data_IF_702869686701
#
_entry.id   IF_702869686701
#
_cell.length_a   1.000
_cell.length_b   1.000
_cell.length_c   1.000
_cell.angle_alpha   90.00
_cell.angle_beta   90.00
_cell.angle_gamma   90.00
#
_symmetry.space_group_name_H-M   'P 1'
#
loop_
_entity.id
_entity.type
_entity.pdbx_description
1 polymer ?
#
# COMPACT_ATOMS: atom_id res chain seq x y z
N UNK A 1 -11.25 1.47 9.14
CA UNK A 1 -11.28 1.14 10.74
C UNK A 1 -10.53 -0.58 10.32
N UNK A 2 -9.92 -0.92 11.14
CA UNK A 2 -8.92 -2.57 10.69
C UNK A 2 -10.27 -3.20 12.21
N UNK A 3 -11.44 -3.68 11.05
CA UNK A 3 -12.22 -4.27 11.81
C UNK A 3 -11.89 -6.11 11.69
N UNK A 4 -12.14 -7.18 12.98
CA UNK A 4 -12.10 -8.00 12.87
C UNK A 4 -12.99 -8.85 13.58
N UNK A 5 -13.75 -10.41 13.03
CA UNK A 5 -14.54 -11.01 13.32
C UNK A 5 -14.19 -11.84 14.15
N UNK A 6 -14.67 -12.04 15.50
CA UNK A 6 -14.30 -13.20 16.39
C UNK A 6 -15.80 -14.42 16.42
N UNK A 7 -15.50 -15.62 16.08
CA UNK A 7 -16.65 -16.70 16.43
C UNK A 7 -15.55 -17.46 17.33
N UNK A 8 -16.63 -17.96 18.11
CA UNK A 8 -16.86 -18.36 19.11
C UNK A 8 -17.80 -19.32 19.41
N UNK A 9 -17.13 -20.96 19.74
CA UNK A 9 -18.34 -21.91 19.53
C UNK A 9 -17.77 -22.62 20.95
N UNK A 10 -18.84 -22.49 22.09
CA UNK A 10 -18.95 -22.70 23.37
C UNK A 10 -20.24 -23.65 23.68
N UNK A 11 -20.29 -24.60 24.76
CA UNK A 11 -21.58 -25.25 24.96
C UNK A 11 -22.19 -24.48 25.78
N UNK A 12 -23.34 -24.61 25.72
CA UNK A 12 -24.50 -23.35 26.35
C UNK A 12 -25.00 -23.40 27.86
N UNK A 13 -24.02 -24.20 28.46
CA UNK A 13 -23.88 -24.26 30.05
C UNK A 13 -22.76 -22.81 30.45
N UNK A 14 -21.91 -22.47 29.64
CA UNK A 14 -20.86 -21.76 29.86
C UNK A 14 -21.89 -19.83 29.39
N UNK A 15 -21.90 -19.03 30.51
CA UNK A 15 -22.28 -17.52 30.38
C UNK A 15 -21.33 -16.64 29.29
N UNK A 16 -20.85 -16.80 28.29
CA UNK A 16 -19.86 -16.07 27.61
C UNK A 16 -20.30 -15.10 27.00
N UNK A 17 -21.69 -14.98 26.88
CA UNK A 17 -22.31 -13.78 25.96
C UNK A 17 -22.54 -12.55 27.04
N UNK A 18 -22.65 -13.11 28.43
CA UNK A 18 -22.75 -11.68 29.45
C UNK A 18 -21.35 -10.94 29.38
N UNK A 19 -20.38 -11.92 29.68
CA UNK A 19 -18.97 -11.54 30.06
C UNK A 19 -17.92 -10.95 28.88
N UNK A 20 -18.53 -11.52 27.43
CA UNK A 20 -17.76 -10.62 26.39
C UNK A 20 -18.55 -9.20 26.19
N UNK A 21 -19.85 -9.37 25.81
CA UNK A 21 -20.89 -8.16 25.99
C UNK A 21 -20.66 -6.85 26.77
N UNK A 22 -20.76 -6.90 28.26
CA UNK A 22 -20.49 -6.62 29.12
C UNK A 22 -18.75 -5.89 29.32
N UNK A 23 -17.45 -6.35 28.90
CA UNK A 23 -16.33 -6.62 29.53
C UNK A 23 -15.95 -5.45 28.34
N UNK A 24 -16.77 -5.55 26.72
CA UNK A 24 -15.46 -5.45 25.64
C UNK A 24 -16.59 -4.34 24.42
N UNK A 25 -15.78 -3.33 24.03
CA UNK A 25 -16.57 -2.96 22.94
C UNK A 25 -16.48 -3.33 21.89
N UNK A 26 -17.96 -3.25 21.03
CA UNK A 26 -17.88 -4.45 19.83
C UNK A 26 -18.42 -3.16 18.95
N UNK A 27 -18.42 -3.21 17.54
CA UNK A 27 -19.48 -3.17 16.53
C UNK A 27 -20.91 -3.59 16.32
N UNK A 28 -20.70 -5.03 16.38
CA UNK A 28 -21.43 -5.34 15.88
C UNK A 28 -21.35 -6.81 16.56
N UNK A 29 -23.01 -7.49 16.80
CA UNK A 29 -22.62 -9.22 17.80
C UNK A 29 -23.81 -9.95 16.79
N UNK A 30 -23.79 -10.90 16.90
CA UNK A 30 -24.80 -12.48 16.55
C UNK A 30 -24.77 -13.08 17.73
N UNK A 31 -25.48 -13.80 18.04
CA UNK A 31 -25.70 -15.10 19.18
C UNK A 31 -26.45 -15.87 18.45
N UNK A 32 -26.41 -17.34 17.92
CA UNK A 32 -26.98 -18.31 17.19
C UNK A 32 -26.86 -19.42 18.67
N UNK A 33 -27.95 -19.95 19.15
CA UNK A 33 -28.09 -21.18 19.53
C UNK A 33 -28.44 -22.25 19.13
N UNK A 34 -27.35 -23.55 18.74
CA UNK A 34 -27.47 -24.36 17.93
C UNK A 34 -27.63 -26.08 19.01
N UNK A 35 -28.33 -26.98 19.36
CA UNK A 35 -27.93 -28.15 19.77
C UNK A 35 -27.35 -28.46 21.02
N UNK A 36 -27.55 -27.29 22.35
CA UNK A 36 -26.92 -27.33 23.13
C UNK A 36 -25.48 -26.50 22.97
N UNK A 37 -24.81 -26.04 22.19
CA UNK A 37 -24.14 -24.70 21.55
C UNK A 37 -24.26 -23.26 21.16
N UNK A 38 -23.59 -22.45 21.81
CA UNK A 38 -23.84 -21.15 21.71
C UNK A 38 -22.60 -20.68 21.02
N UNK A 39 -23.37 -20.49 19.50
CA UNK A 39 -22.11 -19.34 18.75
C UNK A 39 -22.12 -18.37 18.38
N UNK A 40 -21.04 -17.51 19.23
CA UNK A 40 -20.84 -16.16 19.24
C UNK A 40 -20.15 -15.24 18.02
N UNK A 41 -20.73 -14.53 17.37
CA UNK A 41 -19.84 -13.52 16.26
C UNK A 41 -20.08 -12.40 16.63
N UNK A 42 -18.56 -11.71 16.95
CA UNK A 42 -18.33 -10.33 17.27
C UNK A 42 -17.60 -9.85 16.39
N UNK A 43 -17.87 -8.66 15.58
CA UNK A 43 -17.30 -7.54 15.15
C UNK A 43 -16.64 -6.56 16.12
N UNK A 44 -15.63 -6.62 15.97
CA UNK A 44 -14.60 -5.01 16.82
C UNK A 44 -13.23 -4.74 15.76
N UNK A 45 -13.17 -3.84 16.57
CA UNK A 45 -11.66 -2.92 16.02
C UNK A 45 -10.52 -3.92 16.84
N UNK A 46 -9.64 -4.28 15.52
CA UNK A 46 -8.21 -4.91 16.17
C UNK A 46 -7.84 -4.54 17.66
N UNK A 47 -7.90 -3.51 18.37
CA UNK A 47 -7.79 -3.27 19.70
C UNK A 47 -8.03 -3.57 20.39
N UNK A 48 -10.00 -3.81 20.20
CA UNK A 48 -10.31 -4.86 21.35
C UNK A 48 -10.60 -6.57 21.03
N UNK A 49 -9.73 -6.84 19.55
CA UNK A 49 -10.14 -8.02 19.67
C UNK A 49 -8.83 -8.49 19.91
N UNK A 50 -7.54 -7.88 20.32
CA UNK A 50 -6.45 -8.81 20.91
C UNK A 50 -6.89 -8.38 22.32
N UNK A 51 -7.73 -7.89 23.35
CA UNK A 51 -8.12 -7.98 24.35
C UNK A 51 -8.89 -9.07 24.52
N UNK A 52 -10.09 -8.90 23.71
CA UNK A 52 -10.80 -10.98 23.67
C UNK A 52 -10.28 -11.67 23.63
N UNK A 53 -9.39 -11.89 22.91
CA UNK A 53 -8.35 -13.07 22.50
C UNK A 53 -7.45 -13.39 24.20
N UNK A 54 -6.85 -12.29 24.27
CA UNK A 54 -5.62 -12.36 25.35
C UNK A 54 -7.35 -13.25 27.05
N UNK A 55 -8.53 -12.45 27.05
CA UNK A 55 -9.25 -13.25 27.89
C UNK A 55 -9.70 -14.38 27.52
N UNK A 56 -9.97 -14.76 26.57
CA UNK A 56 -10.45 -15.78 25.67
C UNK A 56 -9.18 -16.94 26.34
N UNK A 57 -8.13 -16.39 26.06
CA UNK A 57 -6.84 -17.59 26.22
C UNK A 57 -6.82 -18.15 27.71
N UNK A 58 -6.90 -17.13 28.58
CA UNK A 58 -7.17 -16.99 30.19
C UNK A 58 -7.98 -18.11 30.45
N UNK A 59 -9.45 -18.20 29.65
CA UNK A 59 -10.33 -19.11 30.16
C UNK A 59 -10.15 -20.45 29.40
N UNK A 60 -9.45 -20.24 28.65
CA UNK A 60 -9.38 -21.97 27.80
C UNK A 60 -7.94 -22.60 28.48
N UNK A 61 -7.39 -21.54 29.54
CA UNK A 61 -6.41 -22.66 30.70
C UNK A 61 -6.64 -23.07 31.44
N UNK A 62 -8.08 -23.01 31.43
CA UNK A 62 -8.90 -23.79 32.97
C UNK A 62 -9.21 -25.37 32.24
N UNK A 63 -9.25 -26.35 33.21
CA UNK A 63 -9.33 -27.61 32.47
C UNK A 63 -10.66 -28.06 31.82
N UNK A 64 -11.76 -27.25 32.69
CA UNK A 64 -13.28 -27.37 32.35
C UNK A 64 -13.52 -26.72 31.26
N UNK A 65 -13.15 -25.60 30.49
CA UNK A 65 -13.29 -24.66 29.49
C UNK A 65 -13.54 -25.32 28.10
N UNK A 66 -14.53 -25.75 27.50
CA UNK A 66 -14.69 -26.58 25.92
C UNK A 66 -14.97 -25.59 25.34
N UNK A 67 -13.98 -24.91 24.30
CA UNK A 67 -14.86 -24.28 23.49
C UNK A 67 -13.52 -23.38 22.17
N UNK A 68 -13.80 -23.53 21.36
CA UNK A 68 -13.47 -23.03 19.99
C UNK A 68 -13.42 -21.47 19.43
N UNK A 69 -12.58 -20.68 19.35
CA UNK A 69 -12.31 -19.37 18.92
C UNK A 69 -11.74 -19.26 17.73
N UNK A 70 -12.41 -18.50 16.38
CA UNK A 70 -11.71 -18.22 15.46
C UNK A 70 -11.67 -16.79 15.28
N UNK A 71 -10.28 -16.38 14.83
CA UNK A 71 -10.17 -14.89 14.22
C UNK A 71 -10.02 -14.91 12.87
N UNK A 72 -11.26 -13.98 12.34
CA UNK A 72 -11.28 -14.05 11.11
C UNK A 72 -10.92 -12.07 10.64
N UNK A 73 -9.96 -12.02 9.77
CA UNK A 73 -9.75 -10.65 9.57
C UNK A 73 -10.66 -10.02 8.22
N UNK A 74 -11.22 -9.40 8.51
CA UNK A 74 -12.75 -8.92 7.68
C UNK A 74 -12.16 -8.08 6.81
N UNK A 75 -12.04 -8.22 5.90
CA UNK A 75 -11.56 -7.82 4.08
C UNK A 75 -12.30 -6.59 3.44
N UNK A 76 -13.71 -6.42 4.02
CA UNK A 76 -14.61 -5.78 3.56
C UNK A 76 -15.97 -5.76 4.70
N UNK A 77 -16.35 -4.77 4.52
CA UNK A 77 -17.35 -4.20 6.19
C UNK A 77 -18.28 -3.14 5.43
N UNK A 78 -19.60 -3.57 5.15
CA UNK A 78 -20.75 -3.03 4.30
C UNK A 78 -21.55 -2.66 6.06
N UNK A 79 -21.54 -1.17 6.99
CA UNK A 79 -22.60 -1.25 7.44
C UNK A 79 -23.84 -0.99 6.84
N UNK A 80 -24.66 -2.21 7.58
CA UNK A 80 -26.62 -2.08 6.92
C UNK A 80 -27.06 -0.89 7.95
N UNK A 81 -27.59 0.15 7.29
CA UNK A 81 -28.82 1.12 7.29
C UNK A 81 -29.49 0.49 6.66
N UNK A 82 -30.70 -0.44 7.77
CA UNK A 82 -31.85 -0.85 7.10
C UNK A 82 -32.32 -0.96 5.87
N UNK A 83 -32.68 -2.67 5.35
CA UNK A 83 -33.54 -2.57 4.23
C UNK A 83 -33.81 -1.60 3.13
N UNK A 84 -33.19 -1.64 1.87
CA UNK A 84 -34.27 -1.29 0.65
C UNK A 84 -33.20 -2.50 -0.64
N UNK A 85 -34.32 -3.24 -1.44
CA UNK A 85 -33.83 -4.13 -1.68
C UNK A 85 -33.76 -3.60 -3.48
N UNK A 86 -32.79 -3.89 -3.91
CA UNK A 86 -32.63 -3.71 -5.39
C UNK A 86 -31.79 -4.91 -6.30
N UNK A 87 -31.87 -5.94 -6.76
CA UNK A 87 -30.98 -6.54 -7.73
C UNK A 87 -30.87 -5.76 -9.01
N UNK A 88 -29.63 -6.18 -9.33
CA UNK A 88 -29.53 -6.16 -11.33
C UNK A 88 -28.67 -7.38 -11.22
N UNK A 89 -29.53 -8.73 -12.10
CA UNK A 89 -28.22 -9.67 -12.66
C UNK A 89 -27.12 -9.39 -13.54
N UNK A 90 -26.08 -9.09 -13.35
CA UNK A 90 -25.01 -8.90 -14.42
C UNK A 90 -23.90 -10.71 -14.69
N UNK A 91 -24.30 -11.11 -15.06
CA UNK A 91 -23.59 -12.69 -15.80
C UNK A 91 -22.31 -12.22 -16.58
N UNK A 92 -21.26 -11.77 -16.27
CA UNK A 92 -19.88 -11.15 -17.03
C UNK A 92 -18.50 -12.04 -16.59
N UNK A 93 -18.28 -13.07 -16.76
CA UNK A 93 -16.56 -13.30 -16.84
C UNK A 93 -16.04 -12.81 -15.69
N UNK A 94 -15.99 -13.37 -14.03
CA UNK A 94 -15.30 -13.05 -13.30
C UNK A 94 -13.89 -13.51 -13.14
N UNK A 95 -12.90 -12.50 -13.51
CA UNK A 95 -11.85 -12.49 -13.39
C UNK A 95 -11.60 -12.51 -12.20
N UNK A 96 -11.10 -12.90 -11.02
CA UNK A 96 -10.91 -13.05 -9.91
C UNK A 96 -10.59 -11.96 -8.99
N UNK A 97 -11.52 -10.95 -9.11
CA UNK A 97 -11.05 -9.83 -8.49
C UNK A 97 -11.62 -9.46 -7.04
N UNK A 98 -10.56 -8.62 -6.55
CA UNK A 98 -10.91 -8.16 -5.14
C UNK A 98 -11.78 -7.00 -4.74
N UNK A 99 -12.79 -7.19 -4.05
CA UNK A 99 -14.07 -6.30 -3.91
C UNK A 99 -13.47 -5.28 -3.69
N UNK A 100 -14.00 -4.02 -4.22
CA UNK A 100 -13.76 -2.95 -4.18
C UNK A 100 -13.29 -1.89 -2.76
N UNK A 101 -14.31 -2.25 -1.86
CA UNK A 101 -14.87 -2.07 -0.78
C UNK A 101 -13.24 -2.23 -0.07
N UNK A 102 -12.79 -3.83 -0.23
CA UNK A 102 -11.30 -4.39 0.38
C UNK A 102 -10.30 -3.71 -0.48
N UNK A 103 -10.06 -3.48 -1.66
CA UNK A 103 -9.48 -2.58 -1.94
C UNK A 103 -9.18 -1.05 -1.70
N UNK A 104 -10.52 -0.31 -1.59
CA UNK A 104 -10.57 0.74 -0.72
C UNK A 104 -9.85 0.96 0.80
N UNK A 105 -10.10 -0.01 1.63
CA UNK A 105 -9.71 -0.37 2.55
C UNK A 105 -8.11 -0.62 3.25
N UNK A 106 -7.86 -1.25 2.20
CA UNK A 106 -6.11 -1.26 1.85
C UNK A 106 -5.61 -0.16 1.29
N UNK A 107 -5.76 0.69 0.84
CA UNK A 107 -5.60 1.98 0.44
C UNK A 107 -5.32 2.61 1.66
N UNK A 108 -6.86 2.91 2.17
CA UNK A 108 -6.78 3.63 3.43
C UNK A 108 -5.82 3.44 4.36
N UNK A 109 -5.80 2.28 4.67
CA UNK A 109 -4.58 1.71 5.72
C UNK A 109 -3.23 2.12 5.21
N UNK A 110 -2.91 1.97 3.76
CA UNK A 110 -2.00 2.42 3.34
C UNK A 110 -0.97 3.79 2.96
N UNK A 111 -2.45 4.46 3.09
CA UNK A 111 -2.17 6.19 2.69
C UNK A 111 -1.82 6.71 4.25
N UNK A 112 -2.07 5.90 5.59
CA UNK A 112 -1.80 6.48 6.75
C UNK A 112 -0.44 6.57 6.83
N UNK A 113 0.28 7.69 7.47
CA UNK A 113 1.98 7.46 7.87
C UNK A 113 1.82 6.75 9.43
N UNK A 114 2.25 5.86 9.36
CA UNK A 114 2.43 4.92 10.90
C UNK A 114 3.84 4.63 11.35
N UNK A 115 3.94 4.24 12.93
CA UNK A 115 5.32 4.69 13.24
C UNK A 115 5.76 3.31 12.48
N UNK A 116 5.34 2.50 12.74
CA UNK A 116 6.09 1.50 11.74
C UNK A 116 6.67 1.38 9.79
N UNK A 117 5.43 2.27 9.05
CA UNK A 117 6.16 2.59 8.05
C UNK A 117 7.41 3.11 8.10
N UNK A 118 7.66 4.55 8.98
CA UNK A 118 8.35 5.09 9.26
C UNK A 118 9.97 4.54 9.66
N UNK A 119 9.98 3.46 10.80
CA UNK A 119 11.07 2.96 10.83
C UNK A 119 11.57 1.79 9.71
N UNK A 120 10.39 1.67 8.86
CA UNK A 120 10.59 0.55 7.79
C UNK A 120 11.51 1.07 6.83
N UNK A 121 11.01 2.43 6.70
CA UNK A 121 11.84 3.10 5.76
C UNK A 121 13.22 3.81 5.81
N UNK A 122 13.22 4.41 7.52
CA UNK A 122 14.77 4.35 7.57
C UNK A 122 15.87 3.19 7.78
N UNK A 123 15.37 2.17 8.14
CA UNK A 123 15.98 1.00 8.02
C UNK A 123 16.08 0.55 6.15
N UNK A 124 15.29 0.55 5.52
CA UNK A 124 15.34 0.48 3.61
C UNK A 124 16.26 1.40 3.53
N UNK A 125 16.30 2.55 4.58
CA UNK A 125 16.89 3.77 3.45
C UNK A 125 18.63 3.67 3.53
N UNK A 126 18.73 2.83 4.82
CA UNK A 126 20.30 2.63 5.72
C UNK A 126 20.88 1.54 4.79
N UNK A 127 20.26 0.26 4.74
CA UNK A 127 20.58 -0.62 4.09
C UNK A 127 20.61 -0.29 3.04
N UNK A 128 19.95 0.12 1.88
CA UNK A 128 20.25 1.00 0.76
C UNK A 128 21.16 1.39 -0.13
N UNK A 129 21.67 2.31 0.96
CA UNK A 129 22.15 3.45 1.37
C UNK A 129 24.26 2.50 1.47
N UNK A 130 24.11 1.83 2.28
CA UNK A 130 25.43 0.82 2.35
C UNK A 130 25.29 -0.45 1.51
N UNK A 131 24.46 -0.62 0.98
CA UNK A 131 24.41 -1.85 -0.23
C UNK A 131 24.93 -1.32 -1.85
N UNK A 132 24.47 0.34 -1.87
CA UNK A 132 25.08 1.35 -2.98
C UNK A 132 26.75 1.30 -2.50
N UNK A 133 27.20 1.82 -1.28
CA UNK A 133 28.56 2.39 -1.08
C UNK A 133 29.52 0.61 -1.38
N UNK A 134 28.49 -0.20 -0.92
CA UNK A 134 29.26 -1.57 -0.64
C UNK A 134 29.38 -1.95 -2.50
N UNK A 135 28.57 -1.61 -3.43
CA UNK A 135 28.40 -2.14 -5.13
C UNK A 135 27.87 -3.22 -4.61
N UNK A 136 26.92 -3.46 -3.74
CA UNK A 136 26.08 -4.60 -3.53
C UNK A 136 24.53 -5.10 -3.51
N UNK A 137 24.66 -5.39 -5.20
CA UNK A 137 23.09 -5.57 -5.71
C UNK A 137 22.02 -6.59 -4.29
N UNK A 138 22.84 -7.15 -4.00
CA UNK A 138 21.95 -8.27 -2.74
C UNK A 138 21.60 -7.40 -2.06
N UNK A 139 22.73 -6.42 -1.24
CA UNK A 139 21.78 -5.34 -0.03
C UNK A 139 21.04 -4.38 -0.58
N UNK A 140 21.27 -4.22 -1.91
CA UNK A 140 19.78 -3.09 -2.56
C UNK A 140 18.65 -3.74 -2.81
N UNK A 141 19.17 -5.04 -3.29
CA UNK A 141 17.39 -5.73 -3.67
C UNK A 141 16.98 -6.47 -1.79
N UNK A 142 17.66 -6.23 -0.95
CA UNK A 142 16.81 -6.84 0.49
C UNK A 142 16.53 -5.28 0.79
N UNK A 143 17.02 -4.38 0.92
CA UNK A 143 16.53 -2.97 1.11
C UNK A 143 14.53 -2.71 0.25
N UNK A 144 15.37 -3.00 -0.83
CA UNK A 144 13.82 -2.94 -1.61
C UNK A 144 12.20 -3.46 -1.10
N UNK A 145 12.76 -4.89 -0.62
CA UNK A 145 11.72 -5.95 0.42
C UNK A 145 11.20 -5.29 1.40
N UNK A 146 12.15 -4.55 2.10
CA UNK A 146 11.36 -3.60 3.33
C UNK A 146 10.87 -2.24 3.14
N UNK A 147 10.83 -1.54 2.54
CA UNK A 147 10.77 -0.24 1.39
C UNK A 147 9.06 -0.24 1.62
N UNK A 148 8.46 0.11 2.27
CA UNK A 148 6.63 0.09 1.99
C UNK A 148 5.92 0.95 1.14
N UNK A 149 6.91 1.63 0.21
CA UNK A 149 7.01 2.56 -0.44
C UNK A 149 6.49 2.34 -1.59
N UNK A 150 5.98 0.91 -2.07
CA UNK A 150 4.75 1.07 -2.91
C UNK A 150 3.48 0.71 -2.44
N UNK A 151 3.07 0.70 -1.39
CA UNK A 151 1.20 1.01 -0.97
C UNK A 151 0.98 2.09 -1.02
N UNK A 152 1.66 3.46 -0.49
CA UNK A 152 0.97 4.78 -0.66
C UNK A 152 0.90 5.05 -2.27
N UNK A 153 2.34 4.70 -3.00
CA UNK A 153 2.08 4.66 -5.13
C UNK A 153 1.12 4.46 -5.64
N UNK A 154 0.91 3.03 -5.09
CA UNK A 154 -0.51 2.23 -5.60
C UNK A 154 -2.03 2.98 -4.81
N UNK A 155 -1.62 3.26 -4.27
CA UNK A 155 -3.01 4.28 -3.30
C UNK A 155 -3.02 5.68 -4.12
N UNK A 156 -2.04 6.21 -4.44
CA UNK A 156 -2.26 7.39 -5.12
C UNK A 156 -3.21 7.02 -7.06
N UNK A 157 -2.64 6.50 -7.44
CA UNK A 157 -3.09 5.50 -8.62
C UNK A 157 -4.68 5.26 -8.62
N UNK A 158 -5.08 4.45 -7.77
CA UNK A 158 -6.23 3.67 -7.49
C UNK A 158 -7.53 4.83 -6.50
N UNK A 159 -6.68 5.72 -6.16
CA UNK A 159 -7.60 6.76 -5.38
C UNK A 159 -7.93 7.91 -6.69
N UNK A 160 -7.02 7.88 -7.65
CA UNK A 160 -7.07 8.96 -9.07
C UNK A 160 -8.46 8.19 -10.17
N UNK A 161 -8.47 6.70 -9.65
CA UNK A 161 -9.53 6.16 -10.30
C UNK A 161 -10.80 6.01 -10.14
N UNK A 162 -10.97 6.20 -8.62
CA UNK A 162 -12.23 6.65 -7.94
C UNK A 162 -13.01 7.95 -7.75
N UNK A 163 -11.48 9.11 -7.96
CA UNK A 163 -11.75 10.28 -7.83
C UNK A 163 -12.28 11.22 -6.50
N UNK A 164 -11.02 9.98 -5.56
CA UNK A 164 -11.49 10.38 -3.77
C UNK A 164 -10.38 11.23 -3.81
N UNK A 165 -10.44 13.01 -3.93
CA UNK A 165 -9.55 13.73 -3.48
C UNK A 165 -8.73 13.94 -2.42
N UNK A 166 -9.47 13.14 -1.49
CA UNK A 166 -9.16 13.28 0.01
C UNK A 166 -8.19 12.01 0.21
N UNK A 167 -7.96 10.96 -0.16
CA UNK A 167 -7.37 9.85 -0.59
C UNK A 167 -6.35 9.94 -1.26
N UNK A 168 -6.80 10.66 -2.59
CA UNK A 168 -5.59 11.12 -3.63
C UNK A 168 -4.79 11.91 -2.34
N UNK A 169 -4.93 13.23 -1.91
CA UNK A 169 -4.36 13.67 -1.06
C UNK A 169 -3.13 13.06 0.09
N UNK A 170 -4.15 12.10 1.26
CA UNK A 170 -3.25 11.54 2.02
C UNK A 170 -2.42 10.36 1.41
N UNK A 171 -2.17 9.75 -0.16
CA UNK A 171 -1.71 8.67 -0.26
C UNK A 171 -0.21 10.11 -1.01
N UNK A 172 -0.46 10.57 -1.30
CA UNK A 172 0.61 11.42 -2.07
C UNK A 172 1.54 11.77 -0.87
N UNK A 173 1.20 12.38 0.14
CA UNK A 173 1.66 13.47 1.41
C UNK A 173 2.74 12.04 1.96
N UNK A 174 2.23 11.17 2.18
CA UNK A 174 2.71 9.40 2.70
C UNK A 174 3.57 8.84 1.84
N UNK A 175 4.03 9.13 0.48
CA UNK A 175 4.38 8.57 -0.59
C UNK A 175 5.34 9.99 -0.26
N UNK A 176 5.31 11.13 -0.53
CA UNK A 176 6.21 12.31 -0.33
C UNK A 176 7.32 12.15 1.35
N UNK A 177 6.14 11.94 2.61
CA UNK A 177 6.77 11.42 3.59
C UNK A 177 7.85 10.69 3.89
N UNK A 178 8.05 8.90 2.73
CA UNK A 178 8.62 8.15 2.60
C UNK A 178 9.84 8.49 2.09
N UNK A 179 9.36 9.20 1.02
CA UNK A 179 10.53 9.58 0.13
C UNK A 179 11.46 10.54 0.57
N UNK A 180 11.22 11.35 1.46
CA UNK A 180 11.71 12.43 2.56
C UNK A 180 12.18 11.79 3.37
N UNK A 181 12.08 10.78 3.91
CA UNK A 181 12.55 10.23 4.99
C UNK A 181 13.77 9.72 4.69
N UNK A 182 13.73 8.79 3.21
CA UNK A 182 15.00 8.01 2.63
C UNK A 182 16.07 8.93 2.15
N UNK A 183 15.35 10.15 1.31
CA UNK A 183 16.58 10.98 0.61
C UNK A 183 17.08 11.97 1.93
N UNK A 184 16.72 12.26 3.01
CA UNK A 184 17.00 12.76 4.14
C UNK A 184 18.33 12.06 5.05
N UNK A 185 18.05 10.77 5.44
CA UNK A 185 19.41 9.76 5.51
C UNK A 185 20.52 9.62 4.76
N UNK A 186 20.04 9.76 3.81
CA UNK A 186 21.27 9.10 2.44
C UNK A 186 22.29 10.67 2.71
N UNK A 187 21.15 11.72 2.31
CA UNK A 187 21.87 12.75 2.48
C UNK A 187 22.61 13.28 3.46
N UNK A 188 22.27 12.66 5.03
CA UNK A 188 23.25 12.69 5.92
C UNK A 188 24.63 11.84 6.03
N UNK A 189 24.05 10.50 5.22
CA UNK A 189 24.86 9.98 4.91
C UNK A 189 26.44 10.40 3.95
N UNK A 190 25.84 11.08 2.94
CA UNK A 190 26.42 11.58 2.00
C UNK A 190 27.62 13.06 2.25
N UNK A 191 27.17 13.61 3.41
CA UNK A 191 27.37 14.56 3.99
C UNK A 191 28.92 14.17 4.95
N UNK A 192 28.96 12.94 5.52
CA UNK A 192 29.58 11.85 6.60
C UNK A 192 30.30 11.33 5.18
N UNK A 193 30.24 10.57 4.45
CA UNK A 193 30.91 9.34 3.37
C UNK A 193 31.05 9.91 1.82
N UNK A 194 32.27 9.69 1.31
CA UNK A 194 32.60 9.98 -0.01
C UNK A 194 31.43 9.73 -0.80
N UNK A 195 30.85 10.53 -2.11
CA UNK A 195 30.57 9.35 -2.64
C UNK A 195 31.23 8.10 -3.48
N UNK A 196 30.09 7.09 -3.45
CA UNK A 196 30.71 5.93 -4.14
C UNK A 196 30.96 6.12 -5.89
N UNK A 197 31.58 7.04 -6.18
CA UNK A 197 31.84 7.12 -7.51
C UNK A 197 32.44 5.68 -8.49
N UNK A 198 32.95 5.09 -7.93
CA UNK A 198 33.37 3.70 -8.17
C UNK A 198 31.97 2.39 -7.85
N UNK A 199 31.15 2.46 -7.33
CA UNK A 199 29.88 1.89 -7.35
C UNK A 199 29.67 1.83 -8.94
N UNK A 200 29.22 0.36 -9.36
CA UNK A 200 28.26 0.43 -10.29
C UNK A 200 26.89 0.43 -10.17
N UNK A 201 26.61 0.47 -8.52
CA UNK A 201 25.10 0.64 -8.23
C UNK A 201 25.10 1.97 -7.82
N UNK A 202 25.76 3.05 -7.73
CA UNK A 202 25.64 4.78 -7.92
C UNK A 202 25.79 5.12 -9.23
N UNK A 203 26.85 4.77 -10.19
CA UNK A 203 26.86 4.94 -11.61
C UNK A 203 25.46 4.69 -12.06
N UNK A 204 24.89 3.69 -12.09
CA UNK A 204 23.96 2.87 -12.95
C UNK A 204 22.24 4.11 -13.03
N UNK A 205 22.83 4.45 -11.52
CA UNK A 205 21.52 5.49 -11.03
C UNK A 205 21.82 6.91 -11.55
N UNK A 206 22.89 7.17 -12.02
CA UNK A 206 23.13 9.05 -12.67
C UNK A 206 23.35 8.96 -14.14
N UNK A 207 22.34 8.02 -14.94
CA UNK A 207 22.28 7.90 -16.28
C UNK A 207 20.73 7.16 -16.38
N UNK A 208 19.83 8.51 -17.11
CA UNK A 208 18.49 8.18 -16.92
C UNK A 208 18.92 7.32 -18.90
N UNK A 209 18.11 5.79 -18.80
CA UNK A 209 17.65 5.41 -19.82
C UNK A 209 16.72 5.18 -20.56
N UNK A 210 16.24 5.48 -22.10
CA UNK A 210 14.95 5.04 -22.00
C UNK A 210 14.26 3.68 -21.69
N UNK A 211 15.18 2.44 -21.47
CA UNK A 211 14.69 0.85 -21.02
C UNK A 211 14.34 1.43 -19.51
N UNK A 212 14.82 2.16 -18.86
CA UNK A 212 13.86 2.39 -17.15
C UNK A 212 12.80 2.74 -16.99
N UNK A 213 12.33 3.59 -18.52
CA UNK A 213 10.45 3.48 -18.28
C UNK A 213 10.15 2.28 -18.63
N UNK A 214 10.47 1.60 -19.24
CA UNK A 214 9.95 0.59 -20.07
C UNK A 214 9.96 -0.44 -18.53
N UNK A 215 10.90 -0.13 -17.62
CA UNK A 215 10.82 -1.38 -16.50
C UNK A 215 10.03 -0.92 -15.41
N UNK A 216 9.82 0.24 -15.13
CA UNK A 216 8.85 1.58 -14.36
C UNK A 216 7.20 0.85 -15.09
N UNK A 217 7.26 1.02 -16.28
CA UNK A 217 5.47 0.85 -16.90
C UNK A 217 5.37 -0.49 -16.77
N UNK A 218 6.08 -1.08 -17.02
CA UNK A 218 5.79 -2.65 -16.43
C UNK A 218 5.62 -3.32 -15.12
N UNK A 219 6.47 -2.78 -14.17
CA UNK A 219 6.53 -2.26 -12.66
C UNK A 219 4.89 -2.07 -12.53
N UNK A 220 4.43 -0.93 -12.79
CA UNK A 220 3.47 -0.05 -12.82
C UNK A 220 1.95 -1.02 -12.55
N UNK A 221 2.40 -1.52 -14.43
CA UNK A 221 1.27 -2.30 -14.76
C UNK A 221 0.99 -3.68 -13.87
N UNK A 222 2.25 -4.42 -13.25
CA UNK A 222 2.10 -5.76 -12.54
C UNK A 222 1.52 -5.31 -11.23
N UNK A 223 1.90 -4.29 -10.91
CA UNK A 223 1.18 -3.35 -9.78
C UNK A 223 0.10 -3.22 -9.86
N UNK A 224 -0.58 -3.11 -10.59
CA UNK A 224 -1.73 -2.63 -10.68
C UNK A 224 -2.77 -3.59 -10.68
N UNK A 225 -1.95 -4.63 -11.62
CA UNK A 225 -2.94 -5.89 -11.54
C UNK A 225 -2.82 -6.70 -10.80
N UNK A 226 -1.85 -6.74 -10.12
CA UNK A 226 -1.00 -8.01 -8.60
C UNK A 226 -2.55 -6.95 -7.56
N UNK A 227 -2.62 -6.13 -7.21
CA UNK A 227 -3.30 -5.37 -6.31
C UNK A 227 -4.84 -5.95 -6.33
N UNK A 228 -5.08 -5.65 -8.28
CA UNK A 228 -6.43 -6.36 -8.56
C UNK A 228 -6.75 -7.48 -8.07
N UNK A 229 -6.09 -8.12 -8.36
CA UNK A 229 -5.93 -9.51 -8.22
C UNK A 229 -5.78 -10.22 -6.91
N UNK A 230 -5.67 -9.42 -5.82
CA UNK A 230 -4.96 -9.97 -5.23
C UNK A 230 -4.05 -10.84 -4.35
N UNK A 231 -2.84 -10.42 -5.57
CA UNK A 231 -1.78 -11.76 -5.90
C UNK A 231 -1.09 -10.83 -4.70
N UNK A 232 -0.40 -11.49 -3.73
CA UNK A 232 0.24 -10.81 -3.02
C UNK A 232 1.73 -11.13 -3.51
N UNK A 233 1.91 -10.15 -4.53
CA UNK A 233 3.28 -10.22 -5.24
C UNK A 233 4.13 -9.47 -4.68
N UNK A 234 4.42 -9.93 -3.43
CA UNK A 234 5.82 -9.51 -2.61
C UNK A 234 7.30 -9.06 -3.70
N UNK A 235 7.17 -10.15 -4.53
CA UNK A 235 8.02 -9.46 -5.89
C UNK A 235 7.67 -8.09 -6.58
N UNK A 236 6.36 -8.18 -6.81
CA UNK A 236 5.82 -6.61 -7.03
C UNK A 236 5.91 -5.78 -6.58
N UNK A 237 6.26 -5.82 -5.40
CA UNK A 237 6.77 -4.15 -4.32
C UNK A 237 8.17 -4.36 -4.80
N UNK A 238 8.73 -5.31 -4.67
CA UNK A 238 10.17 -5.40 -4.90
C UNK A 238 10.40 -4.27 -6.01
N UNK A 239 9.70 -4.71 -7.29
CA UNK A 239 10.20 -4.04 -8.57
C UNK A 239 10.06 -2.64 -8.61
N UNK A 240 8.35 -2.26 -7.68
CA UNK A 240 7.97 -0.95 -7.24
C UNK A 240 9.12 0.35 -6.80
N UNK A 241 9.37 -0.83 -5.85
CA UNK A 241 10.71 -0.28 -4.69
C UNK A 241 11.69 0.14 -5.65
N UNK A 242 12.32 -0.77 -6.32
CA UNK A 242 13.99 -0.95 -7.29
C UNK A 242 13.83 0.41 -7.99
N UNK A 243 12.79 0.70 -8.39
CA UNK A 243 12.76 1.57 -9.40
C UNK A 243 12.38 2.99 -8.76
N UNK A 244 12.88 2.85 -7.19
CA UNK A 244 11.96 4.47 -6.84
C UNK A 244 12.98 4.80 -5.47
N UNK A 245 13.37 3.73 -4.70
CA UNK A 245 14.09 3.41 -3.49
C UNK A 245 15.99 3.85 -4.12
N UNK A 246 16.33 3.26 -5.05
CA UNK A 246 17.91 3.27 -4.77
C UNK A 246 18.12 5.14 -5.84
N UNK A 247 17.25 5.27 -6.91
CA UNK A 247 17.69 6.41 -7.06
C UNK A 247 17.44 7.97 -6.26
N UNK A 248 16.53 8.01 -4.90
CA UNK A 248 16.14 8.39 -3.74
C UNK A 248 17.60 8.55 -3.17
N UNK A 249 18.01 7.60 -3.04
CA UNK A 249 19.26 7.13 -1.85
C UNK A 249 20.52 8.02 -2.52
N UNK A 250 20.97 7.45 -4.04
CA UNK A 250 21.81 8.51 -4.85
C UNK A 250 21.68 9.98 -4.76
N UNK A 251 19.92 9.82 -4.97
CA UNK A 251 19.86 11.79 -4.98
C UNK A 251 20.36 12.13 -3.77
N UNK A 252 19.55 11.70 -2.75
CA UNK A 252 20.06 11.91 -1.09
C UNK A 252 21.51 12.09 -1.00
N UNK A 253 22.49 11.44 -0.97
CA UNK A 253 23.41 11.48 -0.93
C UNK A 253 25.01 12.52 -1.69
N UNK A 254 24.21 12.70 -2.96
CA UNK A 254 24.49 13.63 -4.07
C UNK A 254 24.37 14.79 -3.29
N UNK A 255 23.53 15.44 -2.89
CA UNK A 255 22.54 16.31 -2.17
C UNK A 255 23.64 16.34 -1.11
N UNK A 256 23.89 15.77 -0.19
CA UNK A 256 24.61 15.92 0.93
C UNK A 256 26.21 16.09 0.60
N UNK A 257 26.49 15.59 -0.14
CA UNK A 257 27.79 15.97 -1.10
C UNK A 257 28.23 17.36 -1.33
N UNK A 258 26.74 18.12 -1.33
CA UNK A 258 26.97 19.29 -2.23
C UNK A 258 26.64 19.28 -3.99
N UNK A 259 26.78 17.98 -4.18
CA UNK A 259 26.86 18.06 -6.01
C UNK A 259 25.67 18.34 -6.53
N UNK A 260 25.11 19.72 -6.60
CA UNK A 260 24.08 19.68 -6.79
C UNK A 260 23.74 19.27 -8.66
N UNK A 261 24.62 19.34 -9.36
CA UNK A 261 24.25 18.89 -10.83
C UNK A 261 24.47 17.62 -11.01
N UNK A 262 25.27 16.92 -10.39
CA UNK A 262 25.52 15.57 -10.41
C UNK A 262 24.32 14.95 -9.84
N UNK A 263 23.18 15.62 -8.62
CA UNK A 263 21.86 15.39 -8.27
C UNK A 263 20.78 15.51 -9.50
N UNK A 264 20.92 16.18 -10.14
CA UNK A 264 19.83 16.31 -11.59
C UNK A 264 19.89 14.85 -12.08
N UNK A 265 20.57 14.22 -12.25
CA UNK A 265 20.27 12.99 -13.23
C UNK A 265 19.44 11.82 -12.04
N UNK A 266 19.74 11.49 -10.77
CA UNK A 266 19.18 10.49 -10.14
C UNK A 266 17.47 11.41 -9.77
N UNK A 267 17.85 12.58 -9.89
CA UNK A 267 16.27 13.57 -9.54
C UNK A 267 14.82 13.19 -10.61
N UNK A 268 15.75 13.29 -11.87
CA UNK A 268 14.64 13.23 -12.97
C UNK A 268 14.89 11.40 -13.14
N UNK A 269 15.22 10.85 -12.95
CA UNK A 269 15.39 9.24 -13.02
C UNK A 269 14.43 8.71 -11.98
N UNK A 270 14.37 9.46 -11.06
CA UNK A 270 13.25 9.61 -9.62
C UNK A 270 11.94 10.07 -9.92
N UNK A 271 11.62 10.89 -10.77
CA UNK A 271 10.64 11.21 -11.41
C UNK A 271 9.90 10.63 -12.42
N UNK A 272 10.65 10.14 -13.08
CA UNK A 272 9.92 9.62 -14.67
C UNK A 272 9.89 8.13 -14.22
N UNK A 273 10.34 7.44 -13.58
CA UNK A 273 10.06 5.73 -12.43
C UNK A 273 8.73 6.36 -11.81
N UNK A 274 8.31 7.53 -11.25
CA UNK A 274 6.95 7.50 -10.11
C UNK A 274 6.15 7.89 -11.24
N UNK A 275 6.59 8.82 -12.26
CA UNK A 275 5.01 9.25 -13.17
C UNK A 275 4.77 8.01 -13.70
N UNK A 276 5.81 7.03 -14.73
CA UNK A 276 5.25 5.87 -15.35
C UNK A 276 4.79 4.77 -14.90
N UNK A 277 5.10 4.71 -13.41
CA UNK A 277 4.56 3.60 -12.26
C UNK A 277 3.11 4.18 -12.15
N UNK A 278 2.90 5.42 -12.06
CA UNK A 278 1.40 5.99 -11.64
C UNK A 278 1.00 5.74 -12.94
N UNK A 279 1.32 6.39 -13.90
CA UNK A 279 0.17 6.68 -15.44
C UNK A 279 -0.03 4.69 -15.58
N UNK A 280 1.00 4.02 -15.75
CA UNK A 280 0.66 2.83 -16.11
C UNK A 280 -0.10 1.95 -15.50
N UNK A 281 -0.28 2.19 -13.70
CA UNK A 281 -1.64 1.75 -12.56
C UNK A 281 -2.70 2.59 -12.76
N UNK A 282 -2.72 3.46 -13.51
CA UNK A 282 -3.91 3.88 -13.83
C UNK A 282 -4.47 3.43 -14.76
N UNK A 283 -3.96 3.26 -15.68
CA UNK A 283 -4.12 2.73 -17.63
C UNK A 283 -4.99 0.99 -16.46
N UNK A 284 -4.03 0.15 -16.11
CA UNK A 284 -4.49 -0.73 -15.47
C UNK A 284 -5.47 -0.85 -14.86
N UNK A 285 -6.23 0.57 -14.06
CA UNK A 285 -7.04 0.33 -12.72
C UNK A 285 -8.40 0.80 -14.02
N UNK A 286 -7.86 1.76 -14.61
CA UNK A 286 -9.24 2.29 -15.47
C UNK A 286 -9.63 0.81 -16.47
N UNK A 287 -8.90 0.14 -17.37
CA UNK A 287 -8.71 -0.95 -18.20
C UNK A 287 -9.69 -2.30 -17.55
N UNK A 288 -9.44 -2.07 -15.79
CA UNK A 288 -10.10 -3.17 -14.56
C UNK A 288 -11.69 -2.77 -14.44
N UNK A 289 -12.01 -1.93 -15.02
CA UNK A 289 -13.54 -1.33 -14.76
C UNK A 289 -13.71 -1.29 -13.54
N UNK A 290 -13.02 -0.67 -12.28
CA UNK A 290 -13.41 -0.20 -11.36
C UNK A 290 -14.13 1.50 -11.19
N UNK A 291 -15.58 0.90 -11.41
CA UNK A 291 -16.57 2.13 -11.37
C UNK A 291 -16.74 2.40 -9.93
N UNK A 292 -17.65 3.79 -9.64
CA UNK A 292 -17.88 4.23 -8.20
C UNK A 292 -19.50 3.61 -8.85
N UNK A 293 -20.23 3.70 -7.31
CA UNK A 293 -21.69 3.06 -7.09
C UNK A 293 -22.70 4.06 -7.06
N UNK A 294 -22.40 4.68 -6.60
CA UNK A 294 -23.12 6.42 -6.65
C UNK A 294 -23.38 7.04 -8.27
N UNK A 295 -24.36 7.22 -8.61
CA UNK A 295 -24.88 8.25 -9.77
C UNK A 295 -24.15 9.90 -9.60
N UNK A 296 -23.92 10.54 -8.35
CA UNK A 296 -23.04 11.59 -8.32
C UNK A 296 -21.81 11.30 -8.65
N UNK A 297 -21.28 10.53 -7.96
CA UNK A 297 -19.92 10.19 -7.76
C UNK A 297 -19.15 9.34 -8.99
N UNK A 298 -20.05 9.22 -9.75
CA UNK A 298 -20.12 8.51 -11.79
C UNK A 298 -19.27 9.59 -12.05
N UNK A 299 -20.19 11.23 -12.15
CA UNK A 299 -19.52 12.19 -12.77
C UNK A 299 -18.73 13.14 -12.01
N UNK A 300 -18.13 12.51 -10.86
CA UNK A 300 -17.13 13.25 -10.20
C UNK A 300 -15.33 12.22 -10.88
N UNK A 301 -16.37 10.52 -10.95
CA UNK A 301 -15.10 10.21 -11.14
C UNK A 301 -14.82 9.74 -12.73
N UNK A 302 -15.71 10.14 -13.41
CA UNK A 302 -15.56 9.83 -14.81
C UNK A 302 -14.15 11.57 -15.59
N UNK A 303 -14.41 12.08 -14.60
CA UNK A 303 -14.08 13.69 -15.23
C UNK A 303 -12.84 13.47 -14.35
N UNK A 304 -12.47 12.97 -12.89
CA UNK A 304 -11.30 12.84 -12.31
C UNK A 304 -10.35 11.64 -12.98
N UNK A 305 -10.68 10.54 -13.83
CA UNK A 305 -10.28 9.49 -14.59
C UNK A 305 -9.43 10.58 -15.63
N UNK A 306 -10.27 10.75 -16.15
CA UNK A 306 -9.78 11.92 -17.78
C UNK A 306 -8.54 12.91 -17.18
N UNK A 307 -9.17 13.42 -16.48
CA UNK A 307 -8.22 14.78 -15.72
C UNK A 307 -6.95 13.88 -14.80
N UNK A 308 -7.08 12.60 -14.51
CA UNK A 308 -5.48 12.13 -14.06
C UNK A 308 -4.79 11.68 -15.49
N UNK A 309 -4.99 10.62 -16.26
CA UNK A 309 -4.47 10.48 -17.43
C UNK A 309 -4.15 11.70 -17.93
N UNK A 310 -4.92 12.83 -18.32
CA UNK A 310 -3.92 13.57 -18.84
C UNK A 310 -3.16 14.45 -17.64
N UNK A 311 -3.13 14.96 -16.84
CA UNK A 311 -2.57 15.32 -15.73
C UNK A 311 -0.88 14.47 -15.39
N UNK A 312 -1.48 13.05 -15.38
CA UNK A 312 -0.08 12.26 -15.03
C UNK A 312 0.81 12.14 -16.85
N UNK A 313 -0.09 11.92 -17.48
CA UNK A 313 0.07 12.03 -18.85
C UNK A 313 0.93 12.91 -19.38
N UNK A 314 0.61 14.48 -19.60
CA UNK A 314 1.41 15.65 -19.49
C UNK A 314 2.40 15.99 -18.68
N UNK A 315 2.64 15.79 -17.64
CA UNK A 315 4.07 15.55 -17.13
C UNK A 315 4.55 14.41 -17.30
N UNK A 316 4.14 13.04 -17.74
CA UNK A 316 5.15 12.16 -18.48
C UNK A 316 6.01 12.57 -19.87
N UNK A 317 5.32 13.33 -20.96
CA UNK A 317 5.32 13.79 -22.21
C UNK A 317 6.70 15.13 -21.63
N UNK A 318 6.41 15.75 -20.72
CA UNK A 318 7.58 16.86 -20.36
C UNK A 318 8.71 15.99 -19.55
N UNK A 319 8.69 15.31 -18.84
CA UNK A 319 9.40 14.75 -18.33
C UNK A 319 10.55 13.68 -19.29
N UNK A 320 9.80 12.96 -20.10
CA UNK A 320 10.56 12.43 -21.20
C UNK A 320 11.26 13.61 -22.42
N UNK A 321 10.51 15.25 -22.37
CA UNK A 321 11.35 15.74 -23.04
C UNK A 321 12.31 16.44 -22.82
N UNK A 322 12.69 16.75 -21.72
CA UNK A 322 13.36 16.69 -20.52
C UNK A 322 14.83 15.82 -20.54
N UNK A 323 14.26 14.80 -20.68
CA UNK A 323 15.24 13.54 -20.59
C UNK A 323 15.81 13.39 -21.87
N UNK A 324 15.21 13.68 -22.78
CA UNK A 324 15.54 13.86 -24.24
C UNK A 324 16.54 14.98 -24.55
N UNK A 325 15.98 16.13 -23.97
CA UNK A 325 17.12 17.40 -23.84
C UNK A 325 18.10 17.35 -23.76
N UNK A 326 18.19 15.98 -22.30
CA UNK A 326 19.68 16.40 -21.69
C UNK A 326 20.55 15.53 -21.51
N UNK A 327 20.14 14.32 -23.10
CA UNK A 327 20.79 13.68 -24.15
C UNK A 327 21.54 13.86 -24.69
N UNK A 328 20.79 15.06 -25.17
CA UNK A 328 21.21 16.07 -26.82
C UNK A 328 22.65 17.53 -25.84
#
# INVERSE_FOLDING_TARGET
MELQLIEIYAPGNVNFENDLLQNFSYTSYWVSHLNDEVHIRILVEKQAAEKILNHLEKLASDEHSQFDALLYTIKAYIPSKYHEKNTPNDNKDEFERASRLELLSVVENSSKISSSFSWFTVFAALVAAVGIIQNSPGLVLGANIIDPSMKPITGVSFSSVLGEKKLIRQSIVTAMFGLFISITIAALLGFFIPLPTGSNEFISQTKVHILDIVVAISAGAAGAISFVKRSQGQLVGVMISLALLPPAIVLGMTLGAFQLQSAIQPLLLLLINVNSILLSAIIVFWLSGIKPVNWKDIKEASTSRVNSLLFTGIIFCILIIAVVLLQF
#
